data_IF_436375061465
#
_entry.id   IF_436375061465
#
_cell.length_a   1.000
_cell.length_b   1.000
_cell.length_c   1.000
_cell.angle_alpha   90.00
_cell.angle_beta   90.00
_cell.angle_gamma   90.00
#
_symmetry.space_group_name_H-M   'P 1'
#
loop_
_entity.id
_entity.type
_entity.pdbx_description
1 polymer ?
#
# COMPACT_ATOMS: atom_id res chain seq x y z
N UNK A 1 15.03 30.82 8.11
CA UNK A 1 15.30 29.89 8.28
C UNK A 1 16.55 29.08 7.90
N UNK A 2 16.77 29.11 9.14
CA UNK A 2 18.16 29.65 9.77
C UNK A 2 18.71 28.31 10.06
N UNK A 3 17.71 26.96 10.20
CA UNK A 3 17.79 25.22 10.41
C UNK A 3 17.86 24.79 9.50
N UNK A 4 18.00 25.20 7.72
CA UNK A 4 17.79 24.14 7.38
C UNK A 4 16.73 23.68 6.55
N UNK A 5 15.37 24.58 7.53
CA UNK A 5 14.45 23.80 7.41
C UNK A 5 13.11 24.29 5.70
N UNK A 6 12.78 23.15 5.33
CA UNK A 6 12.45 23.18 3.90
C UNK A 6 11.05 23.24 3.55
N UNK A 7 10.19 23.58 2.98
CA UNK A 7 8.82 23.28 3.03
C UNK A 7 8.40 22.28 1.81
N UNK A 8 7.71 21.21 2.19
CA UNK A 8 7.66 20.42 1.19
C UNK A 8 6.01 20.20 0.63
N UNK A 9 5.19 19.98 -0.55
CA UNK A 9 3.88 19.35 -0.93
C UNK A 9 3.30 18.32 -0.25
N UNK A 10 2.35 17.73 -0.73
CA UNK A 10 1.13 16.56 -0.26
C UNK A 10 1.64 15.08 -1.62
N UNK A 11 2.00 15.80 -2.63
CA UNK A 11 2.44 14.75 -3.65
C UNK A 11 4.15 14.25 -3.16
N UNK A 12 4.77 14.92 -2.65
CA UNK A 12 6.22 14.88 -2.09
C UNK A 12 6.52 13.95 -0.55
N UNK A 13 5.30 14.05 0.28
CA UNK A 13 5.00 13.52 1.39
C UNK A 13 4.29 12.00 0.05
N UNK A 14 3.72 12.14 -0.13
CA UNK A 14 2.83 10.60 -0.53
C UNK A 14 4.04 9.61 -0.93
N UNK A 15 4.70 10.18 -1.83
CA UNK A 15 6.05 9.60 -2.50
C UNK A 15 7.13 9.17 -1.65
N UNK A 16 7.28 10.09 -0.63
CA UNK A 16 8.28 9.17 0.58
C UNK A 16 7.63 8.36 1.42
N UNK A 17 6.08 8.42 1.62
CA UNK A 17 5.03 7.53 2.28
C UNK A 17 5.14 6.29 1.50
N UNK A 18 5.25 6.36 0.40
CA UNK A 18 5.02 4.70 -0.19
C UNK A 18 6.27 4.67 -0.35
N UNK A 19 7.58 5.13 -0.42
CA UNK A 19 8.75 4.31 -0.39
C UNK A 19 8.91 3.32 1.42
N UNK A 20 8.57 3.87 2.27
CA UNK A 20 9.00 3.41 3.16
C UNK A 20 7.33 2.11 3.60
N UNK A 21 6.46 2.19 3.17
CA UNK A 21 5.47 1.43 3.12
C UNK A 21 4.74 1.46 4.19
N UNK A 22 4.48 3.15 4.12
CA UNK A 22 3.18 3.88 4.93
C UNK A 22 1.94 4.03 4.54
N UNK A 23 0.92 3.20 4.77
CA UNK A 23 0.14 3.67 4.97
C UNK A 23 -0.96 4.52 5.12
N UNK A 24 -1.76 5.10 4.56
CA UNK A 24 -2.30 6.56 4.88
C UNK A 24 -3.94 6.99 4.64
N UNK A 25 -4.47 7.60 4.46
CA UNK A 25 -5.95 8.50 4.51
C UNK A 25 -6.34 7.45 3.44
N UNK A 26 -5.82 6.91 2.10
CA UNK A 26 -6.47 6.52 0.85
C UNK A 26 -6.56 5.00 0.95
N UNK A 27 -5.35 4.00 2.36
CA UNK A 27 -5.98 2.93 2.56
C UNK A 27 -6.68 2.96 3.76
N UNK A 28 -6.75 3.68 4.74
CA UNK A 28 -7.23 3.39 6.14
C UNK A 28 -8.47 3.83 5.92
N UNK A 29 -9.41 3.49 5.09
CA UNK A 29 -10.96 3.97 5.38
C UNK A 29 -11.63 3.67 6.26
N UNK A 30 -13.42 4.30 6.29
CA UNK A 30 -14.05 4.06 7.19
C UNK A 30 -14.59 2.25 6.74
N UNK A 31 -14.44 2.11 4.97
CA UNK A 31 -14.90 0.99 4.40
C UNK A 31 -14.12 -0.05 4.60
N UNK A 32 -13.23 -0.42 5.10
CA UNK A 32 -12.20 -1.01 5.15
C UNK A 32 -11.94 -1.79 6.80
N UNK A 33 -12.03 -3.08 7.14
CA UNK A 33 -11.44 -3.52 8.49
C UNK A 33 -10.02 -3.59 8.79
N UNK A 34 -9.48 -3.22 9.79
CA UNK A 34 -8.18 -3.42 10.26
C UNK A 34 -7.34 -4.66 9.49
N UNK A 35 -8.31 -6.05 9.16
CA UNK A 35 -7.45 -7.21 8.73
C UNK A 35 -7.51 -6.51 7.46
N UNK A 36 -8.43 -6.12 6.56
CA UNK A 36 -8.16 -5.95 5.17
C UNK A 36 -7.16 -4.96 5.23
N UNK A 37 -6.92 -4.13 5.83
CA UNK A 37 -6.08 -2.96 5.59
C UNK A 37 -4.39 -3.77 6.22
N UNK A 38 -4.67 -4.64 6.36
CA UNK A 38 -3.37 -5.36 7.24
C UNK A 38 -2.35 -4.35 7.89
N UNK A 39 -2.98 -4.54 8.99
CA UNK A 39 -2.45 -3.38 9.91
C UNK A 39 -2.38 -4.18 11.36
N UNK A 40 -2.93 -5.64 11.36
CA UNK A 40 -3.06 -6.05 12.81
C UNK A 40 -2.29 -5.96 13.75
N UNK A 41 -0.85 -6.16 13.00
CA UNK A 41 0.31 -5.75 13.94
C UNK A 41 -0.19 -4.73 14.75
N UNK A 42 -0.59 -3.66 14.98
CA UNK A 42 -1.02 -2.26 15.87
C UNK A 42 -2.08 -3.33 16.80
N UNK A 43 -2.67 -4.12 16.19
CA UNK A 43 -3.77 -4.55 17.11
C UNK A 43 -3.50 -6.00 18.75
N UNK A 44 -4.07 -5.62 19.77
CA UNK A 44 -3.68 -6.53 20.89
C UNK A 44 -5.06 -7.24 20.95
N UNK A 45 -5.10 -8.34 20.48
CA UNK A 45 -6.57 -9.14 20.69
C UNK A 45 -6.56 -9.68 22.19
N UNK A 46 -5.40 -10.06 22.40
CA UNK A 46 -5.07 -10.07 23.92
C UNK A 46 -5.65 -9.37 25.30
N UNK A 47 -6.07 -8.32 25.20
CA UNK A 47 -6.47 -7.08 25.90
C UNK A 47 -7.73 -7.75 26.35
N UNK A 48 -8.17 -7.56 27.74
CA UNK A 48 -9.71 -8.00 28.16
C UNK A 48 -10.50 -7.66 27.42
N UNK A 49 -10.82 -6.30 27.17
CA UNK A 49 -11.68 -5.87 26.40
C UNK A 49 -11.16 -4.21 25.62
N UNK A 50 -11.91 -4.04 24.33
CA UNK A 50 -11.99 -2.64 23.80
C UNK A 50 -12.88 -2.15 23.06
N UNK A 51 -13.48 -0.84 22.47
CA UNK A 51 -14.18 -0.70 21.30
C UNK A 51 -14.15 -1.36 20.07
N UNK A 52 -14.95 -2.36 19.87
CA UNK A 52 -14.51 -2.99 18.48
C UNK A 52 -14.33 -4.31 18.74
N UNK A 53 -13.72 -4.76 19.52
CA UNK A 53 -12.69 -6.07 19.54
C UNK A 53 -13.21 -7.33 18.64
N UNK A 54 -14.90 -7.38 19.47
CA UNK A 54 -15.81 -8.74 18.52
C UNK A 54 -15.74 -8.64 17.39
N UNK A 55 -15.71 -7.62 16.69
CA UNK A 55 -15.81 -6.72 15.39
C UNK A 55 -14.65 -7.41 14.87
N UNK A 56 -13.56 -7.05 15.37
CA UNK A 56 -12.34 -7.52 14.51
C UNK A 56 -11.90 -9.17 14.65
N UNK A 57 -12.63 -9.59 15.68
CA UNK A 57 -12.26 -10.95 15.97
C UNK A 57 -12.47 -12.17 14.43
N UNK A 58 -14.35 -11.17 14.51
CA UNK A 58 -14.50 -12.03 13.58
C UNK A 58 -14.30 -11.33 11.99
N UNK A 59 -13.47 -10.56 11.70
CA UNK A 59 -13.16 -9.97 10.65
C UNK A 59 -12.14 -10.83 10.26
N UNK A 60 -11.42 -11.12 11.38
CA UNK A 60 -9.56 -11.84 11.24
C UNK A 60 -10.26 -12.94 11.17
N UNK A 61 -11.23 -13.96 11.45
CA UNK A 61 -11.36 -15.29 11.77
C UNK A 61 -12.55 -16.06 10.00
N UNK A 62 -12.35 -14.43 9.72
CA UNK A 62 -13.28 -14.86 8.24
C UNK A 62 -12.51 -14.59 7.34
N UNK A 63 -13.27 -15.61 5.85
CA UNK A 63 -12.61 -14.81 4.40
C UNK A 63 -12.59 -13.45 3.94
N UNK A 64 -11.73 -12.66 4.21
CA UNK A 64 -11.62 -11.28 4.24
C UNK A 64 -11.84 -11.70 2.18
N UNK A 65 -12.44 -10.31 1.83
CA UNK A 65 -12.97 -10.40 0.44
C UNK A 65 -11.42 -9.36 -0.12
N UNK A 66 -10.84 -8.93 0.25
CA UNK A 66 -9.72 -7.69 -0.23
C UNK A 66 -8.34 -7.33 0.81
N UNK A 67 -6.81 -7.53 0.55
CA UNK A 67 -5.95 -7.40 1.34
C UNK A 67 -5.54 -6.09 1.20
N UNK A 68 -4.76 -5.12 1.16
CA UNK A 68 -4.04 -4.24 0.89
C UNK A 68 -2.75 -4.33 0.82
N UNK A 69 -2.52 -4.53 -0.22
CA UNK A 69 -0.80 -5.24 -0.85
C UNK A 69 0.01 -4.11 -1.48
N UNK A 70 1.12 -4.12 -1.36
CA UNK A 70 2.06 -2.93 -1.69
C UNK A 70 2.58 -3.98 -2.89
N UNK A 71 2.75 -2.66 -3.96
CA UNK A 71 3.35 -3.62 -5.21
C UNK A 71 4.41 -1.88 -5.79
N UNK A 72 5.48 -2.96 -6.45
CA UNK A 72 6.36 -1.81 -6.97
C UNK A 72 5.79 -2.47 -8.82
N UNK A 73 5.59 -1.03 -9.45
CA UNK A 73 5.56 -0.99 -10.96
C UNK A 73 6.05 -0.81 -11.33
N UNK A 74 5.81 -1.84 -13.13
CA UNK A 74 6.94 -0.92 -13.86
C UNK A 74 6.89 0.10 -14.21
N UNK A 75 8.01 0.88 -14.14
CA UNK A 75 7.94 2.68 -14.96
C UNK A 75 8.44 2.71 -16.10
N UNK A 76 8.01 3.39 -16.85
CA UNK A 76 9.09 4.00 -18.60
C UNK A 76 8.87 5.64 -18.36
N UNK A 77 8.83 5.99 -17.28
CA UNK A 77 9.00 7.12 -16.95
C UNK A 77 8.41 8.02 -17.36
N UNK A 78 6.75 7.86 -17.34
CA UNK A 78 5.83 8.62 -17.93
C UNK A 78 4.22 8.47 -16.72
N UNK A 79 5.01 8.53 -15.44
CA UNK A 79 4.01 7.72 -14.38
C UNK A 79 2.95 9.05 -13.93
N UNK A 80 1.96 9.12 -13.90
CA UNK A 80 0.66 10.04 -13.20
C UNK A 80 -0.61 8.95 -12.90
N UNK A 81 0.02 8.00 -11.77
CA UNK A 81 -1.13 7.16 -11.26
C UNK A 81 -1.73 8.26 -10.08
N UNK A 82 -2.70 7.94 -9.74
CA UNK A 82 -3.54 8.95 -8.57
C UNK A 82 -4.62 7.92 -7.81
N UNK A 83 -4.38 6.64 -7.83
CA UNK A 83 -5.73 5.98 -7.08
C UNK A 83 -6.73 5.58 -8.02
N UNK A 84 -7.27 4.76 -7.66
CA UNK A 84 -8.45 4.11 -8.48
C UNK A 84 -8.28 3.52 -9.50
N UNK A 85 -6.86 3.23 -10.01
CA UNK A 85 -6.36 2.50 -11.50
C UNK A 85 -6.80 0.74 -10.82
N UNK A 86 -7.39 0.16 -11.89
CA UNK A 86 -7.60 -1.04 -12.11
C UNK A 86 -6.84 -2.30 -11.81
N UNK A 87 -6.77 -3.33 -11.45
CA UNK A 87 -5.36 -4.09 -10.90
C UNK A 87 -5.88 -5.51 -11.72
N UNK A 88 -5.01 -6.28 -12.69
CA UNK A 88 -5.63 -7.56 -13.38
C UNK A 88 -4.69 -8.46 -13.60
N UNK A 89 -4.92 -9.58 -13.10
CA UNK A 89 -4.55 -10.79 -13.63
C UNK A 89 -5.00 -11.51 -14.34
N UNK A 90 -4.40 -12.04 -15.27
CA UNK A 90 -5.00 -12.86 -16.93
C UNK A 90 -5.91 -12.17 -17.46
N UNK A 91 -6.14 -10.78 -17.33
CA UNK A 91 -7.42 -9.86 -17.88
C UNK A 91 -8.72 -9.59 -16.84
N UNK A 92 -8.54 -10.12 -16.30
CA UNK A 92 -9.54 -10.23 -14.79
C UNK A 92 -9.33 -9.30 -13.95
N UNK A 93 -10.18 -8.38 -13.37
CA UNK A 93 -10.09 -7.52 -12.32
C UNK A 93 -10.01 -7.97 -11.44
N UNK A 94 -8.86 -7.69 -10.70
CA UNK A 94 -8.82 -8.34 -9.42
C UNK A 94 -8.33 -7.53 -8.19
N UNK A 95 -8.00 -6.11 -8.44
CA UNK A 95 -8.32 -5.22 -7.15
C UNK A 95 -8.40 -3.59 -7.93
N UNK A 96 -8.10 -2.85 -6.95
CA UNK A 96 -7.88 -1.33 -6.94
C UNK A 96 -6.86 -0.70 -6.31
N UNK A 97 -5.43 -0.02 -7.20
CA UNK A 97 -4.79 0.94 -6.86
C UNK A 97 -5.68 2.12 -5.51
N UNK A 98 -5.06 1.82 -4.28
CA UNK A 98 -5.54 3.11 -3.26
C UNK A 98 -4.51 4.52 -3.49
N UNK A 99 -3.52 4.17 -3.74
CA UNK A 99 -2.57 5.04 -4.03
C UNK A 99 -1.64 4.42 -4.93
N UNK A 100 -0.74 5.80 -5.64
CA UNK A 100 0.33 5.05 -6.67
C UNK A 100 1.28 6.53 -6.26
N UNK A 101 2.72 6.76 -6.35
CA UNK A 101 3.22 7.53 -6.62
C UNK A 101 4.80 7.10 -7.02
N UNK A 102 6.00 7.67 -7.38
CA UNK A 102 7.24 7.49 -8.12
C UNK A 102 7.88 7.95 -6.82
N UNK A 103 8.87 6.83 -6.14
CA UNK A 103 9.59 7.52 -4.99
C UNK A 103 10.93 7.61 -5.63
N UNK A 104 11.92 8.58 -5.61
CA UNK A 104 12.54 9.09 -5.76
C UNK A 104 13.71 8.67 -5.61
N UNK A 105 13.81 8.84 -4.20
CA UNK A 105 14.99 8.16 -3.02
C UNK A 105 15.45 6.28 -4.10
N UNK A 106 14.43 6.15 -3.90
CA UNK A 106 15.01 4.45 -5.25
C UNK A 106 14.40 4.18 -6.18
N UNK A 107 13.98 5.58 -7.08
CA UNK A 107 13.98 5.16 -8.28
C UNK A 107 12.90 4.35 -8.92
N UNK A 108 11.69 4.02 -7.82
CA UNK A 108 10.65 2.98 -8.40
C UNK A 108 9.59 3.73 -8.22
N UNK A 109 8.57 3.15 -9.38
CA UNK A 109 6.98 3.51 -8.98
C UNK A 109 6.27 2.78 -8.16
N UNK A 110 5.60 3.15 -6.93
CA UNK A 110 5.41 2.87 -5.75
C UNK A 110 3.75 2.55 -5.47
N UNK A 111 3.11 1.74 -5.46
CA UNK A 111 1.49 1.64 -5.20
C UNK A 111 1.15 1.06 -3.66
N UNK A 112 0.02 1.16 -3.33
CA UNK A 112 -1.30 0.06 -2.90
C UNK A 112 -2.03 0.30 -3.43
N UNK A 113 -2.74 -1.54 -3.34
CA UNK A 113 -3.53 -1.67 -4.01
C UNK A 113 -4.70 -2.72 -3.04
N UNK A 114 -5.67 -2.94 -3.14
CA UNK A 114 -6.66 -3.44 -2.42
C UNK A 114 -6.93 -4.91 -3.69
N UNK A 115 -6.07 -5.99 -3.16
CA UNK A 115 -6.25 -7.11 -3.78
C UNK A 115 -7.23 -8.45 -3.44
N UNK A 116 -7.91 -9.30 -4.23
CA UNK A 116 -8.35 -10.28 -3.99
C UNK A 116 -7.14 -11.13 -2.99
N UNK A 117 -7.42 -11.92 -1.97
CA UNK A 117 -6.40 -12.09 -0.94
C UNK A 117 -5.43 -13.46 -1.51
N UNK A 118 -5.77 -14.19 -2.39
CA UNK A 118 -4.78 -15.00 -3.44
C UNK A 118 -3.86 -14.09 -4.02
N UNK A 119 -3.90 -13.18 -4.59
CA UNK A 119 -2.95 -12.29 -5.36
C UNK A 119 -2.09 -11.52 -4.48
N UNK A 120 -2.53 -11.17 -3.04
CA UNK A 120 -1.60 -10.28 -2.27
C UNK A 120 -0.70 -11.20 -1.65
N UNK A 121 0.03 -12.00 -2.54
CA UNK A 121 1.34 -12.73 -1.79
C UNK A 121 2.53 -12.07 -2.11
N UNK A 122 3.84 -11.90 -1.75
CA UNK A 122 5.21 -11.72 -2.13
C UNK A 122 5.06 -12.54 -3.70
N UNK A 123 5.55 -11.63 -5.03
CA UNK A 123 6.28 -12.06 -5.64
C UNK A 123 5.31 -12.32 -6.90
N UNK A 124 3.98 -12.28 -6.58
CA UNK A 124 2.89 -11.84 -7.53
C UNK A 124 2.96 -11.23 -8.20
N UNK A 125 3.04 -11.95 -9.79
CA UNK A 125 2.93 -10.89 -10.88
C UNK A 125 1.26 -10.53 -11.39
N UNK A 126 1.13 -8.85 -11.04
CA UNK A 126 -0.11 -8.59 -11.66
C UNK A 126 0.20 -7.60 -12.61
N UNK A 127 -1.31 -7.05 -13.38
CA UNK A 127 -0.99 -5.49 -13.86
C UNK A 127 -1.82 -4.41 -13.59
N UNK A 128 -1.20 -3.04 -13.47
CA UNK A 128 -1.73 -2.24 -13.65
C UNK A 128 -2.45 -1.53 -14.58
N UNK A 129 -3.13 -0.82 -14.55
CA UNK A 129 -3.92 -0.26 -15.81
C UNK A 129 -3.39 1.68 -15.31
N UNK A 130 -2.35 2.00 -15.48
CA UNK A 130 -1.98 3.10 -15.82
C UNK A 130 -2.27 3.76 -16.85
N UNK A 131 -3.37 5.32 -16.74
CA UNK A 131 -3.28 6.01 -18.62
C UNK A 131 -3.84 4.82 -19.07
N UNK A 132 -4.53 4.02 -19.26
CA UNK A 132 -5.06 2.95 -20.06
C UNK A 132 -4.09 2.22 -20.51
N UNK A 133 -2.70 1.82 -19.96
CA UNK A 133 -1.74 0.88 -20.70
C UNK A 133 -1.82 0.34 -19.32
N UNK A 134 -1.67 -1.02 -19.84
CA UNK A 134 -1.50 -2.19 -18.94
C UNK A 134 0.27 -2.22 -18.47
N UNK A 135 0.83 -2.34 -17.00
CA UNK A 135 2.28 -1.86 -16.35
C UNK A 135 1.99 -2.97 -15.28
N UNK A 136 2.82 -4.12 -15.97
CA UNK A 136 3.51 -5.13 -14.84
C UNK A 136 4.08 -4.69 -13.63
N UNK A 137 3.43 -5.43 -12.87
CA UNK A 137 3.66 -4.72 -11.28
C UNK A 137 3.91 -6.57 -10.42
N UNK A 138 4.41 -6.37 -9.11
CA UNK A 138 5.00 -7.49 -8.37
C UNK A 138 4.89 -7.21 -7.17
N UNK A 139 4.02 -8.00 -6.47
CA UNK A 139 3.74 -7.63 -4.81
C UNK A 139 4.82 -7.73 -4.30
N UNK A 140 5.02 -6.70 -3.48
CA UNK A 140 6.29 -6.84 -2.39
C UNK A 140 5.84 -6.74 -0.92
N UNK A 141 6.32 -7.46 -0.06
CA UNK A 141 5.87 -6.84 1.54
C UNK A 141 7.14 -6.22 2.74
N UNK A 142 8.55 -5.81 1.62
CA UNK A 142 9.18 -4.86 2.35
C UNK A 142 8.77 -3.41 1.83
N UNK A 143 9.57 -2.65 2.63
CA UNK A 143 9.60 -1.00 2.17
C UNK A 143 10.66 -0.81 1.38
N UNK A 144 10.63 -0.33 -0.19
CA UNK A 144 11.76 -0.22 -1.20
C UNK A 144 13.09 0.53 -0.50
N UNK A 145 12.39 1.86 0.76
CA UNK A 145 13.28 2.58 1.19
C UNK A 145 13.39 2.07 2.96
N UNK A 146 15.14 1.81 3.05
CA UNK A 146 15.13 1.90 4.47
C UNK A 146 14.59 0.46 5.39
N UNK A 147 13.95 -0.44 4.74
CA UNK A 147 13.10 -1.69 5.08
C UNK A 147 13.73 -2.17 7.02
N UNK A 148 14.58 -1.83 7.66
CA UNK A 148 14.96 -2.18 8.76
C UNK A 148 14.78 -0.77 9.72
N UNK A 149 14.27 0.17 8.72
CA UNK A 149 14.65 1.57 9.79
C UNK A 149 15.94 1.87 10.78
N UNK A 150 17.10 1.41 9.98
CA UNK A 150 18.01 2.27 10.73
C UNK A 150 18.34 3.68 10.83
N UNK A 151 18.34 4.17 9.52
CA UNK A 151 18.03 5.82 9.30
C UNK A 151 17.36 6.74 10.53
N UNK A 152 16.72 6.73 10.84
CA UNK A 152 16.10 6.98 12.36
C UNK A 152 16.38 6.69 13.05
N UNK A 153 17.53 5.66 13.15
CA UNK A 153 18.08 5.54 14.73
C UNK A 153 19.34 5.74 14.77
N UNK A 154 20.17 6.39 13.76
CA UNK A 154 21.29 6.62 14.09
C UNK A 154 21.19 8.43 13.60
#
# INVERSE_FOLDING_TARGET
>A
QSRGLSNYGSFAMNAMRLEKMFKGASELTNEVTLAEADVMRFVKLDKPDFIGKTATEVSVSGDLPWICAYLEVDDDGLNDGHGGEAVLADGECIGTVSSIAYGFSVEKLLAFAYLKPQYAVQGTRVDVVVMGQLRPATVQTEAAYDPDNLRPRT
#
